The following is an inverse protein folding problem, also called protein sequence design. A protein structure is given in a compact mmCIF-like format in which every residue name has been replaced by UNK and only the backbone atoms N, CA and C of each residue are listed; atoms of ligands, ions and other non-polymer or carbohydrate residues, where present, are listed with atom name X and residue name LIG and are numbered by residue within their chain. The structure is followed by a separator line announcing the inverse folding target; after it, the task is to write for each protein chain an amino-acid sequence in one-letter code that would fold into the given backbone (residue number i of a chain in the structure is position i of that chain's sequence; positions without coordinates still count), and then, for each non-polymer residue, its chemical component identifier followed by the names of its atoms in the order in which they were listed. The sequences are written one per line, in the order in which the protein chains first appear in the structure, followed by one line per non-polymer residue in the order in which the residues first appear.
data_IF_390667801328
#
_entry.id   IF_390667801328
#
_cell.length_a   1.000
_cell.length_b   1.000
_cell.length_c   1.000
_cell.angle_alpha   90.00
_cell.angle_beta   90.00
_cell.angle_gamma   90.00
#
_symmetry.space_group_name_H-M   'P 1'
#
loop_
_entity.id
_entity.type
_entity.pdbx_description
1 polymer ?
#
# COMPACT_ATOMS: atom_id res chain seq x y z
N UNK A 1 -5.00 22.43 14.49
CA UNK A 1 -5.39 21.84 15.35
C UNK A 1 -4.58 21.62 16.50
N UNK A 2 -4.80 22.44 17.53
CA UNK A 2 -3.86 22.10 18.89
C UNK A 2 -4.23 20.72 19.48
N UNK A 3 -3.46 19.86 19.62
CA UNK A 3 -3.94 18.83 20.56
C UNK A 3 -3.91 19.32 22.00
N UNK A 4 -4.72 18.50 22.76
CA UNK A 4 -3.94 18.89 24.30
C UNK A 4 -3.21 17.45 25.00
N UNK A 5 -1.96 17.84 25.50
CA UNK A 5 -1.83 16.95 26.51
C UNK A 5 -2.46 16.18 27.38
N UNK A 6 -2.52 14.46 27.31
CA UNK A 6 -3.64 13.79 28.22
C UNK A 6 -2.94 13.73 29.51
N UNK A 7 -1.85 14.44 29.48
CA UNK A 7 -1.49 14.32 30.87
C UNK A 7 -1.23 15.64 31.78
N UNK A 8 -0.97 16.99 31.19
CA UNK A 8 -1.31 18.01 31.92
C UNK A 8 -1.98 19.11 31.36
N UNK A 9 -2.91 18.69 30.40
CA UNK A 9 -3.56 19.60 30.00
C UNK A 9 -3.48 20.58 28.83
N UNK A 10 -1.92 21.08 28.95
CA UNK A 10 -1.14 22.37 27.67
C UNK A 10 -1.51 21.71 26.77
N UNK A 11 -1.97 23.22 26.04
CA UNK A 11 -1.79 23.19 24.30
C UNK A 11 -0.07 22.53 24.05
N UNK A 12 -0.18 21.73 22.86
CA UNK A 12 0.99 20.34 22.30
C UNK A 12 0.86 21.07 20.91
N UNK A 13 1.38 20.71 20.29
CA UNK A 13 1.71 20.57 18.47
C UNK A 13 1.42 19.02 18.25
N UNK A 14 1.09 18.41 17.67
CA UNK A 14 0.93 17.12 17.00
C UNK A 14 2.53 16.83 16.48
N UNK A 15 3.47 17.39 16.28
CA UNK A 15 4.49 16.90 15.67
C UNK A 15 5.97 16.78 16.72
N UNK A 16 5.64 17.36 18.13
CA UNK A 16 6.29 17.17 19.50
C UNK A 16 6.39 15.49 19.85
N UNK A 17 6.54 14.62 19.78
CA UNK A 17 7.08 13.40 20.61
C UNK A 17 7.31 13.43 21.89
N UNK A 18 7.30 14.95 22.42
CA UNK A 18 7.41 15.17 23.92
C UNK A 18 6.39 16.26 24.62
N UNK A 19 6.21 16.34 25.98
CA UNK A 19 5.10 17.33 25.98
C UNK A 19 6.03 18.59 26.64
N UNK A 20 6.21 19.67 25.90
CA UNK A 20 7.34 20.32 26.87
C UNK A 20 7.13 21.11 27.97
N UNK A 21 5.71 20.84 28.28
CA UNK A 21 5.16 21.17 29.81
C UNK A 21 5.52 20.21 31.04
N UNK A 22 5.30 18.77 30.91
CA UNK A 22 5.37 18.00 31.84
C UNK A 22 6.61 16.77 31.21
N UNK A 23 7.08 16.99 30.51
CA UNK A 23 7.70 16.14 29.83
C UNK A 23 6.81 14.01 29.26
N UNK A 24 6.04 14.15 29.05
CA UNK A 24 5.49 12.99 29.06
C UNK A 24 5.43 12.79 27.44
N UNK A 25 5.67 11.61 26.80
CA UNK A 25 5.21 10.86 25.86
C UNK A 25 4.45 11.25 24.54
N UNK A 26 4.38 12.31 23.71
CA UNK A 26 3.32 12.05 23.08
C UNK A 26 3.13 11.16 22.10
N UNK A 27 1.59 10.50 21.85
CA UNK A 27 1.98 9.21 20.63
C UNK A 27 1.46 10.13 19.13
N UNK A 28 2.71 10.08 19.03
CA UNK A 28 3.10 10.18 17.50
C UNK A 28 2.27 9.11 16.75
N UNK A 29 1.21 9.34 16.16
CA UNK A 29 0.71 7.79 14.80
C UNK A 29 1.91 8.25 13.82
N UNK A 30 2.20 6.82 13.98
CA UNK A 30 3.72 6.30 13.32
C UNK A 30 2.60 6.60 11.66
N UNK A 31 3.47 7.24 10.58
CA UNK A 31 2.93 6.91 9.33
C UNK A 31 3.25 5.67 8.60
N UNK A 32 2.45 4.75 9.75
CA UNK A 32 2.86 3.28 9.35
C UNK A 32 1.46 2.80 8.56
N UNK A 33 0.30 3.35 8.52
CA UNK A 33 -0.68 3.58 7.58
C UNK A 33 -0.36 3.84 5.75
N UNK A 34 0.31 4.74 5.70
CA UNK A 34 0.52 4.82 4.36
C UNK A 34 1.32 3.93 3.42
N UNK A 35 2.66 3.63 4.62
CA UNK A 35 3.80 2.34 4.06
C UNK A 35 3.11 0.72 4.28
N UNK A 36 1.92 0.80 5.30
CA UNK A 36 0.94 -0.24 4.82
C UNK A 36 0.15 -0.70 3.79
N UNK A 37 -0.41 0.18 3.23
CA UNK A 37 -0.89 0.72 1.95
C UNK A 37 -0.49 0.62 0.78
N UNK A 38 0.77 0.75 1.02
CA UNK A 38 1.99 1.10 -0.72
C UNK A 38 1.99 -0.55 -0.75
N UNK A 39 2.70 -1.28 -0.02
CA UNK A 39 3.21 -2.75 0.74
C UNK A 39 1.98 -3.49 -0.14
N UNK A 40 0.78 -3.30 0.38
CA UNK A 40 -0.72 -3.95 0.20
C UNK A 40 -0.98 -3.76 -1.77
N UNK A 41 -0.51 -2.55 -2.32
CA UNK A 41 -0.87 -2.12 -3.84
C UNK A 41 0.36 -2.60 -4.31
N UNK A 42 1.50 -2.93 -4.11
CA UNK A 42 2.66 -3.76 -4.45
C UNK A 42 2.41 -5.10 -4.75
N UNK A 43 1.51 -5.55 -3.91
CA UNK A 43 1.83 -7.05 -3.66
C UNK A 43 0.62 -7.77 -4.92
N UNK A 44 -0.70 -6.74 -4.53
CA UNK A 44 -1.91 -6.54 -5.65
C UNK A 44 -1.45 -6.79 -6.86
N UNK A 45 -0.53 -5.67 -7.51
CA UNK A 45 0.08 -5.64 -8.26
C UNK A 45 1.08 -7.12 -9.03
N UNK A 46 1.65 -7.39 -8.17
CA UNK A 46 2.45 -8.76 -8.47
C UNK A 46 1.47 -10.13 -8.61
N UNK A 47 0.48 -9.99 -7.77
CA UNK A 47 -0.45 -10.83 -7.83
C UNK A 47 -1.23 -10.69 -9.47
N UNK A 48 -1.78 -9.89 -9.90
CA UNK A 48 -2.44 -9.82 -11.46
C UNK A 48 -1.05 -9.57 -12.27
N UNK A 49 0.05 -9.73 -11.75
CA UNK A 49 1.69 -9.77 -13.22
C UNK A 49 1.25 -11.50 -12.54
N UNK A 50 1.24 -11.84 -11.27
CA UNK A 50 1.45 -13.67 -11.42
C UNK A 50 0.44 -14.43 -12.24
N UNK A 51 -0.72 -13.91 -11.87
CA UNK A 51 -2.08 -14.61 -12.82
C UNK A 51 -2.31 -14.22 -13.94
N UNK A 52 -1.12 -13.84 -14.70
CA UNK A 52 -0.82 -13.64 -16.06
C UNK A 52 0.01 -15.06 -16.23
N UNK A 53 -0.14 -16.55 -15.96
CA UNK A 53 0.39 -17.45 -17.17
C UNK A 53 -0.64 -17.41 -18.30
N UNK A 54 0.03 -17.35 -19.76
CA UNK A 54 0.09 -17.86 -20.59
C UNK A 54 -1.40 -17.73 -21.50
N UNK A 55 -1.91 -16.47 -21.62
CA UNK A 55 -2.75 -16.21 -23.04
C UNK A 55 -1.65 -16.74 -23.95
N UNK A 56 -1.80 -18.08 -24.41
CA UNK A 56 -1.98 -18.21 -25.55
C UNK A 56 -1.31 -17.55 -27.22
N UNK A 57 -0.27 -17.30 -27.21
CA UNK A 57 -0.01 -18.10 -28.85
C UNK A 57 -0.39 -19.13 -29.24
N UNK A 58 -1.95 -19.27 -29.49
CA UNK A 58 -2.58 -20.20 -29.82
C UNK A 58 -2.51 -19.89 -31.19
N UNK A 59 -1.34 -19.72 -32.26
CA UNK A 59 -1.49 -19.46 -34.17
C UNK A 59 -3.02 -20.34 -34.31
N UNK A 60 -3.37 -18.90 -34.72
CA UNK A 60 -5.06 -19.59 -35.48
C UNK A 60 -4.74 -20.69 -36.23
N UNK A 61 -5.10 -22.04 -35.82
CA UNK A 61 -5.61 -23.39 -37.07
C UNK A 61 -6.22 -22.65 -38.29
N UNK A 62 -5.19 -22.14 -39.51
CA UNK A 62 -6.33 -21.44 -40.81
C UNK A 62 -6.83 -23.50 -40.93
N UNK A 63 -8.29 -23.10 -41.73
CA UNK A 63 -8.73 -24.33 -42.22
C UNK A 63 -8.33 -24.39 -43.58
N UNK A 64 -8.12 -25.52 -44.19
CA UNK A 64 -8.49 -25.85 -45.65
C UNK A 64 -6.85 -25.54 -46.31
N UNK A 65 -5.98 -26.42 -46.67
CA UNK A 65 -6.45 -26.82 -48.23
C UNK A 65 -5.46 -27.71 -48.59
N UNK A 66 -5.31 -29.11 -48.55
CA UNK A 66 -4.44 -29.68 -50.00
C UNK A 66 -4.86 -31.59 -49.88
N UNK A 67 -6.03 -31.85 -50.06
CA UNK A 67 -5.94 -33.15 -50.88
C UNK A 67 -5.50 -32.74 -52.70
N UNK A 68 -4.28 -33.53 -53.13
CA UNK A 68 -4.16 -33.71 -54.16
C UNK A 68 -2.95 -34.48 -54.45
N UNK A 69 -3.19 -35.52 -54.61
CA UNK A 69 -2.09 -36.27 -55.60
C UNK A 69 -0.54 -37.19 -54.53
#
# INVERSE_FOLDING_TARGET
MAHKCKACGVAVQAADKKCSACGAELAAKPKLLPIAAFMLIVILVIQAYMDKPEEKDSAPAEPAKAAAQ
#
